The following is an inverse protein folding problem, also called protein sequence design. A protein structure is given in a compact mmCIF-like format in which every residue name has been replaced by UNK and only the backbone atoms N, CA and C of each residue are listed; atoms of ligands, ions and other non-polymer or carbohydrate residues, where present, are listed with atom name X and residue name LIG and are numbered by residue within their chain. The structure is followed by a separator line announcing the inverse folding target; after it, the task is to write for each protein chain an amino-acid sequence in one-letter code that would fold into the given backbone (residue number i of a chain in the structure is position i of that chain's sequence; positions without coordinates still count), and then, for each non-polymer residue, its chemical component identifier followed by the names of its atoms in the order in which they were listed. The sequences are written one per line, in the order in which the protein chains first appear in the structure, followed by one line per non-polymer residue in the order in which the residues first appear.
data_IF_629795959321
#
_entry.id   IF_629795959321
#
_cell.length_a   1.000
_cell.length_b   1.000
_cell.length_c   1.000
_cell.angle_alpha   90.00
_cell.angle_beta   90.00
_cell.angle_gamma   90.00
#
_symmetry.space_group_name_H-M   'P 1'
#
loop_
_entity.id
_entity.type
_entity.pdbx_description
1 polymer ?
#
# COMPACT_ATOMS: atom_id res chain seq x y z
N UNK A 1 -5.46 -19.26 -7.30
CA UNK A 1 -6.11 -18.27 -7.38
C UNK A 1 -6.26 -17.53 -6.17
N UNK A 2 -5.06 -16.00 -6.03
CA UNK A 2 -5.03 -15.80 -4.79
C UNK A 2 -6.34 -14.88 -4.13
N UNK A 3 -7.02 -14.92 -3.16
CA UNK A 3 -7.95 -14.65 -2.41
C UNK A 3 -7.84 -12.87 -1.90
N UNK A 4 -8.53 -12.43 -3.15
CA UNK A 4 -8.07 -10.93 -2.35
C UNK A 4 -8.87 -10.24 -1.38
N UNK A 5 -8.37 -10.66 -0.27
CA UNK A 5 -9.29 -10.33 1.11
C UNK A 5 -9.74 -8.68 0.98
N UNK A 6 -10.76 -8.78 1.33
CA UNK A 6 -11.65 -7.30 1.85
C UNK A 6 -11.32 -6.90 3.07
N UNK A 7 -11.08 -5.87 3.39
CA UNK A 7 -10.13 -5.75 4.80
C UNK A 7 -10.55 -4.27 5.32
N UNK A 8 -10.72 -4.14 6.25
CA UNK A 8 -11.30 -2.84 6.65
C UNK A 8 -10.06 -1.91 7.77
N UNK A 9 -9.94 -0.93 7.76
CA UNK A 9 -8.64 -0.12 8.24
C UNK A 9 -8.40 -0.45 9.60
N UNK A 10 -8.79 -1.48 10.58
CA UNK A 10 -7.86 -1.90 11.53
C UNK A 10 -7.19 -3.23 10.97
N UNK A 11 -7.37 -4.15 9.78
CA UNK A 11 -6.64 -5.07 9.32
C UNK A 11 -5.61 -4.10 8.59
N UNK A 12 -5.54 -3.08 7.80
CA UNK A 12 -4.45 -2.98 6.19
C UNK A 12 -3.26 -2.71 7.22
N UNK A 13 -2.96 -2.53 8.36
CA UNK A 13 -1.30 -2.22 8.73
C UNK A 13 -1.23 -4.32 8.64
N UNK A 14 -1.91 -4.80 9.13
CA UNK A 14 -0.91 -6.18 9.27
C UNK A 14 -0.81 -7.01 7.78
N UNK A 15 -1.88 -6.08 6.68
CA UNK A 15 -1.78 -6.23 5.27
C UNK A 15 -0.67 -5.96 4.67
N UNK A 16 -0.72 -4.69 5.03
CA UNK A 16 0.68 -3.87 4.42
C UNK A 16 2.33 -4.87 4.95
N UNK A 17 2.05 -4.83 6.24
CA UNK A 17 3.62 -5.75 6.83
C UNK A 17 4.13 -6.68 6.34
N UNK A 18 2.56 -7.64 5.82
CA UNK A 18 2.87 -8.73 4.86
C UNK A 18 2.87 -8.67 3.41
N UNK A 19 3.01 -7.24 3.06
CA UNK A 19 2.39 -6.79 1.49
C UNK A 19 1.83 -7.69 0.47
N UNK A 20 0.73 -8.22 1.42
CA UNK A 20 -0.60 -9.04 1.09
C UNK A 20 -1.62 -7.49 0.30
N UNK A 21 -2.20 -8.69 -0.99
CA UNK A 21 -3.02 -8.20 -1.49
C UNK A 21 -4.42 -7.78 -0.83
N UNK A 22 -4.80 -6.61 -1.14
CA UNK A 22 -5.97 -6.65 -0.44
C UNK A 22 -7.41 -5.13 -1.03
N UNK A 23 -8.64 -5.18 -0.86
CA UNK A 23 -9.40 -4.48 -1.16
C UNK A 23 -10.12 -3.57 0.08
N UNK A 24 -10.23 -2.52 0.83
CA UNK A 24 -10.83 -1.63 1.17
C UNK A 24 -11.97 -0.96 0.90
N UNK A 25 -12.88 0.01 1.57
CA UNK A 25 -13.46 0.72 1.26
C UNK A 25 -13.17 1.68 0.04
N UNK A 26 -11.91 2.69 0.39
CA UNK A 26 -11.47 3.28 -0.57
C UNK A 26 -10.14 3.54 -0.30
N UNK A 27 -9.11 2.31 -0.85
CA UNK A 27 -7.91 1.73 -0.91
C UNK A 27 -8.20 0.54 -1.57
N UNK A 28 -6.81 0.29 -2.08
CA UNK A 28 -6.48 -1.33 -2.67
C UNK A 28 -4.79 -1.56 -2.58
N UNK A 29 -4.34 -2.77 -2.91
CA UNK A 29 -3.11 -2.89 -2.79
C UNK A 29 -3.11 -4.16 -3.68
N UNK A 30 -2.32 -4.11 -4.71
CA UNK A 30 -1.66 -4.80 -5.81
C UNK A 30 -0.08 -5.56 -5.52
N UNK A 31 -0.08 -6.82 -5.38
CA UNK A 31 1.38 -7.50 -5.22
C UNK A 31 1.85 -8.51 -6.30
N UNK A 32 2.76 -7.96 -7.59
CA UNK A 32 3.22 -8.70 -8.07
C UNK A 32 4.84 -9.16 -7.77
N UNK A 33 5.42 -10.10 -8.24
CA UNK A 33 6.96 -10.94 -7.85
C UNK A 33 7.97 -9.83 -7.82
N UNK A 34 8.18 -8.90 -7.86
CA UNK A 34 9.02 -7.76 -8.04
C UNK A 34 8.21 -6.22 -7.56
N UNK A 35 7.19 -6.37 -7.21
CA UNK A 35 6.48 -4.77 -7.00
C UNK A 35 5.42 -4.75 -5.89
N UNK A 36 4.84 -3.81 -5.07
CA UNK A 36 4.20 -3.56 -3.99
C UNK A 36 3.42 -2.28 -3.99
N UNK A 37 2.28 -2.11 -4.59
CA UNK A 37 1.73 -0.84 -5.01
C UNK A 37 0.05 -0.89 -4.29
N UNK A 38 0.56 0.22 -3.62
CA UNK A 38 -1.23 1.07 -2.50
C UNK A 38 -2.14 1.97 -3.64
N UNK A 39 -2.94 2.07 -3.72
CA UNK A 39 -4.18 3.17 -4.36
C UNK A 39 -4.55 3.49 -3.11
N UNK A 40 -5.28 4.89 -3.35
CA UNK A 40 -6.22 5.00 -2.67
C UNK A 40 -7.59 5.60 -3.41
N UNK A 41 -8.44 5.14 -3.76
CA UNK A 41 -9.39 4.75 -5.14
C UNK A 41 -8.01 4.72 -6.00
N UNK A 42 -8.18 5.74 -7.22
CA UNK A 42 -7.18 5.45 -7.99
C UNK A 42 -6.34 6.09 -8.49
N UNK A 43 -5.48 6.72 -6.98
CA UNK A 43 -4.01 7.50 -7.02
C UNK A 43 -3.34 6.38 -6.44
N UNK A 44 -2.25 6.49 -6.83
CA UNK A 44 -1.51 5.51 -6.48
C UNK A 44 -0.89 6.61 -5.41
N UNK A 45 -0.80 5.90 -3.85
CA UNK A 45 -0.25 6.42 -2.74
C UNK A 45 1.25 5.86 -2.41
N UNK A 46 1.85 4.71 -2.81
CA UNK A 46 2.71 3.58 -2.44
C UNK A 46 3.21 3.25 -3.30
N UNK A 47 4.74 3.05 -3.85
CA UNK A 47 4.88 1.82 -5.19
C UNK A 47 6.35 1.43 -4.21
N UNK A 48 6.39 -0.09 -4.38
CA UNK A 48 7.90 -0.14 -3.81
C UNK A 48 8.56 -1.02 -4.74
N UNK A 49 9.73 -1.34 -5.79
CA UNK A 49 9.82 -2.23 -6.37
C UNK A 49 11.38 -2.58 -6.12
N UNK A 50 11.40 -3.73 -6.00
CA UNK A 50 12.71 -4.52 -5.73
C UNK A 50 13.09 -5.31 -6.95
N UNK A 51 14.13 -4.71 -6.83
CA UNK A 51 15.04 -4.95 -8.35
C UNK A 51 16.19 -6.59 -8.00
N UNK A 52 16.56 -6.97 -8.96
CA UNK A 52 17.76 -8.50 -8.88
C UNK A 52 18.55 -7.86 -8.82
N UNK A 53 19.06 -7.03 -8.37
CA UNK A 53 20.79 -6.85 -7.66
C UNK A 53 20.30 -6.47 -5.81
N UNK A 54 18.94 -6.86 -5.25
CA UNK A 54 18.42 -6.49 -4.02
C UNK A 54 18.06 -5.23 -3.90
N UNK A 55 18.37 -3.85 -4.63
CA UNK A 55 18.10 -2.24 -4.30
C UNK A 55 16.98 -2.50 -4.75
N UNK A 56 16.25 -1.17 -3.88
CA UNK A 56 15.04 -1.01 -3.65
C UNK A 56 14.52 0.09 -4.05
N UNK A 57 13.68 0.24 -4.88
CA UNK A 57 12.88 2.23 -5.34
C UNK A 57 11.60 1.99 -4.69
N UNK A 58 11.47 3.62 -3.76
CA UNK A 58 10.21 3.43 -3.30
C UNK A 58 9.66 4.85 -3.95
N UNK A 59 8.64 4.68 -4.05
CA UNK A 59 8.14 6.06 -4.09
C UNK A 59 6.66 6.06 -3.08
N UNK A 60 6.55 7.34 -2.25
CA UNK A 60 5.64 7.69 -2.24
C UNK A 60 5.12 9.12 -1.71
N UNK A 61 3.61 9.17 -2.33
CA UNK A 61 3.01 10.40 -2.66
C UNK A 61 2.77 10.99 -1.08
N UNK A 62 3.09 12.47 -0.67
CA UNK A 62 2.95 13.65 0.67
C UNK A 62 1.99 14.23 0.17
N UNK A 63 1.51 14.06 -1.25
CA UNK A 63 0.45 15.53 -1.36
C UNK A 63 -0.87 15.04 -0.80
N UNK A 64 -1.63 15.99 -0.01
CA UNK A 64 -2.89 16.05 0.54
C UNK A 64 -3.84 16.00 -0.66
N UNK A 65 -5.33 15.26 -0.66
CA UNK A 65 -6.28 14.72 -1.33
C UNK A 65 -7.27 14.62 -0.42
N UNK A 66 -7.24 14.01 0.79
CA UNK A 66 -8.92 13.93 1.49
C UNK A 66 -8.21 13.50 2.51
N UNK A 67 -8.97 13.92 3.87
CA UNK A 67 -9.06 12.88 5.48
C UNK A 67 -9.05 11.53 5.29
N UNK A 68 -9.77 11.15 3.57
CA UNK A 68 -9.37 9.96 3.92
C UNK A 68 -7.72 8.93 3.37
N UNK A 69 -7.32 9.80 2.35
CA UNK A 69 -6.36 9.19 1.96
C UNK A 69 -4.89 9.53 2.79
N UNK A 70 -5.57 10.76 3.63
CA UNK A 70 -4.33 11.40 5.05
C UNK A 70 -4.04 10.35 5.87
N UNK A 71 -5.20 9.70 5.94
CA UNK A 71 -5.50 8.26 7.32
C UNK A 71 -4.77 7.25 6.67
N UNK A 72 -4.75 6.58 5.44
CA UNK A 72 -3.95 5.69 4.73
C UNK A 72 -2.32 6.03 4.51
N UNK A 73 -2.10 7.63 4.40
CA UNK A 73 -0.20 7.85 4.01
C UNK A 73 -0.32 7.34 5.50
N UNK A 74 -0.63 7.73 6.33
CA UNK A 74 -0.30 7.94 8.05
C UNK A 74 -0.14 6.25 8.48
N UNK A 75 -0.49 5.53 8.34
CA UNK A 75 -0.46 4.31 8.41
C UNK A 75 0.85 3.36 7.39
N UNK A 76 0.80 3.49 6.70
CA UNK A 76 1.70 3.59 5.40
C UNK A 76 3.27 3.90 6.14
N UNK A 77 3.18 5.62 6.34
CA UNK A 77 4.21 5.80 6.93
C UNK A 77 4.98 5.29 8.37
N UNK A 78 3.81 4.56 9.14
CA UNK A 78 4.19 3.77 10.15
C UNK A 78 4.54 2.42 9.59
N UNK A 79 4.35 1.66 8.77
CA UNK A 79 4.71 -0.27 8.40
C UNK A 79 5.91 0.46 7.98
N UNK A 80 6.46 0.98 7.10
CA UNK A 80 7.41 1.20 5.78
C UNK A 80 8.19 2.29 6.73
N UNK A 81 7.98 2.63 7.80
CA UNK A 81 9.41 4.00 7.85
C UNK A 81 9.37 4.88 7.26
N UNK A 82 8.32 5.83 6.63
CA UNK A 82 8.44 6.79 5.35
C UNK A 82 8.41 8.00 5.82
#
# INVERSE_FOLDING_TARGET
MEIIKRATYREIPALLESKARFTGNSCYAVSFLDEYSVYSYHTLIYREVCHKDGSKDVYFDRSYYSRTTSRLQNILRKVFNL
#
